data_IF_373195144926
#
_entry.id   IF_373195144926
#
_cell.length_a   1.000
_cell.length_b   1.000
_cell.length_c   1.000
_cell.angle_alpha   90.00
_cell.angle_beta   90.00
_cell.angle_gamma   90.00
#
_symmetry.space_group_name_H-M   'P 1'
#
loop_
_entity.id
_entity.type
_entity.pdbx_description
1 polymer ?
#
# COMPACT_ATOMS: atom_id res chain seq x y z
N UNK A 1 24.53 4.97 -14.84
CA UNK A 1 24.57 4.52 -13.54
C UNK A 1 26.64 4.20 -13.32
N UNK A 2 27.00 5.46 -13.13
CA UNK A 2 28.36 5.29 -13.73
C UNK A 2 28.87 4.72 -11.61
N UNK A 3 29.84 4.01 -11.26
CA UNK A 3 30.86 3.52 -10.55
C UNK A 3 31.23 4.74 -9.63
N UNK A 4 30.76 5.05 -8.71
CA UNK A 4 31.34 5.74 -7.17
C UNK A 4 32.29 5.07 -6.52
N UNK A 5 33.33 5.56 -6.39
CA UNK A 5 34.17 4.79 -5.22
C UNK A 5 34.08 4.24 -4.03
N UNK A 6 34.01 3.14 -3.86
CA UNK A 6 33.65 3.28 -2.23
C UNK A 6 34.60 3.54 -1.34
N UNK A 7 34.22 4.66 -1.21
CA UNK A 7 34.86 4.84 0.57
C UNK A 7 33.84 3.78 1.50
N UNK A 8 34.31 3.11 2.56
CA UNK A 8 34.06 2.36 3.48
C UNK A 8 32.63 3.06 3.85
N UNK A 9 31.78 4.03 4.17
CA UNK A 9 30.82 4.66 4.65
C UNK A 9 29.40 3.74 4.17
N UNK A 10 29.09 3.56 2.92
CA UNK A 10 27.56 3.05 2.43
C UNK A 10 27.39 1.69 3.52
N UNK A 11 28.45 1.14 4.37
CA UNK A 11 27.81 -0.44 5.12
C UNK A 11 27.14 0.43 6.24
N UNK A 12 27.32 1.27 6.80
CA UNK A 12 27.12 1.41 8.42
C UNK A 12 25.84 2.02 8.11
N UNK A 13 25.23 2.99 7.08
CA UNK A 13 23.72 2.99 6.96
C UNK A 13 23.11 2.09 6.29
N UNK A 14 23.66 1.35 5.32
CA UNK A 14 23.15 0.09 4.72
C UNK A 14 22.78 -0.80 6.20
N UNK A 15 23.60 -1.61 7.03
CA UNK A 15 23.69 -2.37 8.13
C UNK A 15 22.27 -1.58 9.04
N UNK A 16 22.16 -0.71 9.14
CA UNK A 16 21.10 -0.09 10.24
C UNK A 16 19.56 -0.44 9.51
N UNK A 17 19.66 -0.38 8.52
CA UNK A 17 18.25 0.02 7.22
C UNK A 17 17.77 -1.52 7.27
N UNK A 18 19.05 -2.52 7.03
CA UNK A 18 18.94 -3.82 7.15
C UNK A 18 18.13 -4.67 8.83
N UNK A 19 18.75 -3.72 9.75
CA UNK A 19 18.26 -4.25 10.93
C UNK A 19 16.97 -3.76 11.09
N UNK A 20 16.40 -2.44 11.03
CA UNK A 20 15.04 -2.19 11.06
C UNK A 20 14.39 -2.69 9.84
N UNK A 21 14.47 -3.58 8.54
CA UNK A 21 13.66 -4.19 7.83
C UNK A 21 13.87 -5.80 8.72
N UNK A 22 14.44 -6.42 9.57
CA UNK A 22 14.52 -7.49 10.28
C UNK A 22 13.61 -6.71 11.31
N UNK A 23 13.70 -6.15 12.06
CA UNK A 23 13.32 -5.72 13.54
C UNK A 23 11.19 -5.41 12.97
N UNK A 24 11.23 -4.39 12.21
CA UNK A 24 10.07 -4.51 11.33
C UNK A 24 9.11 -5.51 11.16
N UNK A 25 9.54 -6.59 10.75
CA UNK A 25 9.10 -7.83 10.07
C UNK A 25 8.92 -9.06 11.24
N UNK A 26 9.53 -8.38 12.14
CA UNK A 26 9.76 -9.33 13.13
C UNK A 26 8.22 -8.98 14.67
N UNK A 27 8.25 -7.54 14.39
CA UNK A 27 7.01 -6.72 14.89
C UNK A 27 5.73 -7.06 14.44
N UNK A 28 5.80 -6.98 13.09
CA UNK A 28 4.67 -7.44 12.57
C UNK A 28 4.44 -8.95 12.18
N UNK A 29 5.09 -9.61 12.15
CA UNK A 29 4.67 -11.21 12.46
C UNK A 29 4.10 -11.55 14.14
N UNK A 30 4.66 -10.69 15.23
CA UNK A 30 4.42 -10.50 16.85
C UNK A 30 2.73 -10.07 16.82
N UNK A 31 2.76 -8.81 16.26
CA UNK A 31 1.65 -7.94 16.58
C UNK A 31 0.25 -8.02 15.27
N UNK A 32 0.72 -8.36 14.46
CA UNK A 32 -0.52 -8.72 13.48
C UNK A 32 -1.21 -9.76 13.48
N UNK A 33 -1.09 -10.60 13.55
CA UNK A 33 -2.01 -11.93 14.41
C UNK A 33 -3.21 -11.65 14.97
N UNK A 34 -2.88 -10.32 15.51
CA UNK A 34 -4.19 -9.99 16.83
C UNK A 34 -5.11 -9.25 15.77
N UNK A 35 -5.11 -8.71 14.69
CA UNK A 35 -6.16 -8.24 13.90
C UNK A 35 -6.64 -8.81 13.75
N UNK A 36 -6.80 -10.17 13.09
CA UNK A 36 -8.27 -10.59 12.76
C UNK A 36 -9.45 -10.70 13.65
N UNK A 37 -8.93 -10.98 15.25
CA UNK A 37 -9.68 -10.98 16.45
C UNK A 37 -10.69 -9.80 16.54
N UNK A 38 -9.23 -9.02 16.36
CA UNK A 38 -10.15 -7.30 16.44
C UNK A 38 -11.14 -6.83 15.14
N UNK A 39 -10.83 -7.04 14.28
CA UNK A 39 -12.39 -7.17 13.32
C UNK A 39 -13.14 -7.54 13.56
N UNK A 40 -13.19 -9.04 13.85
CA UNK A 40 -13.95 -10.13 14.72
C UNK A 40 -15.12 -9.22 15.35
N UNK A 41 -14.41 -9.06 16.65
CA UNK A 41 -15.33 -7.94 17.43
C UNK A 41 -16.42 -6.70 17.63
N UNK A 42 -16.37 -6.08 15.76
CA UNK A 42 -16.58 -5.31 15.63
C UNK A 42 -16.15 -3.56 16.13
N UNK A 43 -16.73 -2.77 15.59
CA UNK A 43 -17.12 -1.47 16.50
C UNK A 43 -17.70 -1.63 17.75
N UNK A 44 -16.79 -0.80 18.42
CA UNK A 44 -17.55 -0.70 20.14
C UNK A 44 -17.94 0.67 19.69
N UNK A 45 -19.75 0.51 19.44
CA UNK A 45 -20.79 2.11 19.60
C UNK A 45 -19.73 2.86 18.19
N UNK A 46 -20.82 2.89 17.29
CA UNK A 46 -20.48 4.43 16.87
C UNK A 46 -20.47 5.46 17.07
N UNK A 47 -19.50 6.68 16.89
CA UNK A 47 -18.89 7.53 17.37
C UNK A 47 -19.72 8.34 16.41
N UNK A 48 -20.45 9.24 17.26
CA UNK A 48 -21.90 10.34 16.32
C UNK A 48 -21.34 11.93 15.91
N UNK A 49 -19.61 11.39 14.86
CA UNK A 49 -19.36 12.23 14.52
C UNK A 49 -19.24 12.27 13.08
N UNK A 50 -18.95 13.43 12.33
CA UNK A 50 -18.57 13.36 10.55
C UNK A 50 -17.48 12.85 10.57
N UNK A 51 -17.87 11.88 9.91
CA UNK A 51 -16.62 10.81 9.30
C UNK A 51 -16.20 11.25 8.17
N UNK A 52 -14.65 11.77 8.20
CA UNK A 52 -13.45 12.12 7.04
C UNK A 52 -12.81 10.61 6.60
N UNK A 53 -13.17 10.18 5.04
CA UNK A 53 -12.50 9.13 4.83
C UNK A 53 -10.75 9.49 4.87
N UNK A 54 -10.13 7.91 4.87
CA UNK A 54 -8.66 8.64 4.94
C UNK A 54 -8.01 9.06 3.00
N UNK A 55 -8.91 8.44 2.35
CA UNK A 55 -8.53 9.39 1.06
C UNK A 55 -8.90 11.19 0.80
N UNK A 56 -10.16 11.74 1.97
CA UNK A 56 -10.20 12.92 1.64
C UNK A 56 -8.68 13.50 2.44
N UNK A 57 -8.75 12.81 3.75
CA UNK A 57 -7.37 13.12 4.38
C UNK A 57 -6.19 13.36 3.35
N UNK A 58 -6.20 12.38 2.92
CA UNK A 58 -4.85 12.06 1.83
C UNK A 58 -4.92 13.41 0.83
N UNK A 59 -6.07 13.25 0.25
CA UNK A 59 -6.17 14.60 -0.84
C UNK A 59 -5.49 16.15 -0.18
N UNK A 60 -5.77 16.14 1.24
CA UNK A 60 -5.25 17.17 1.61
C UNK A 60 -4.25 17.66 2.26
N UNK A 61 -3.30 16.45 2.29
CA UNK A 61 -1.97 16.19 2.63
C UNK A 61 -1.40 16.61 1.37
N UNK A 62 -2.03 15.71 0.23
CA UNK A 62 -1.12 15.72 -1.64
C UNK A 62 -1.21 17.23 -1.80
N UNK A 63 -2.31 17.73 -1.34
CA UNK A 63 -2.60 19.58 -1.67
C UNK A 63 -1.65 20.41 -0.94
N UNK A 64 -1.09 20.30 0.32
CA UNK A 64 -0.38 20.48 1.31
C UNK A 64 1.02 20.44 0.69
N UNK A 65 1.31 19.60 0.23
CA UNK A 65 2.81 19.08 -0.59
C UNK A 65 2.66 19.74 -1.87
N UNK A 66 2.11 20.24 -2.60
CA UNK A 66 1.83 20.99 -3.54
C UNK A 66 1.70 22.39 -3.32
N UNK A 67 1.20 22.97 -2.33
CA UNK A 67 1.85 23.98 -2.01
C UNK A 67 3.03 24.35 -1.46
N UNK A 68 3.71 23.40 -0.63
CA UNK A 68 4.30 23.76 -0.03
C UNK A 68 5.89 24.31 -1.54
N UNK A 69 5.76 23.01 -2.49
CA UNK A 69 6.24 22.90 -3.75
C UNK A 69 5.84 24.54 -4.26
N UNK A 70 4.83 25.13 -4.53
CA UNK A 70 4.96 26.78 -4.99
C UNK A 70 5.78 27.21 -4.09
N UNK A 71 5.44 27.61 -3.00
CA UNK A 71 6.54 28.14 -1.64
C UNK A 71 7.79 28.17 -2.15
N UNK A 72 7.81 26.71 -1.95
CA UNK A 72 9.77 26.57 -2.46
C UNK A 72 9.85 27.32 -3.45
N UNK A 73 9.67 27.25 -4.30
CA UNK A 73 9.68 27.66 -5.87
C UNK A 73 9.47 29.38 -5.97
N UNK A 74 8.98 29.97 -5.10
CA UNK A 74 8.61 31.20 -4.52
C UNK A 74 10.04 31.40 -4.02
N UNK A 75 10.51 30.98 -2.99
CA UNK A 75 11.47 31.30 -1.99
C UNK A 75 12.40 30.79 -2.87
N UNK A 76 12.85 30.03 -3.83
CA UNK A 76 14.22 30.23 -4.91
C UNK A 76 13.89 31.30 -5.67
N UNK A 77 13.34 31.92 -6.33
CA UNK A 77 12.87 32.83 -7.26
C UNK A 77 13.61 34.41 -6.80
N UNK A 78 13.22 34.24 -5.86
CA UNK A 78 12.88 35.45 -4.54
C UNK A 78 14.69 35.85 -3.93
N UNK A 79 15.03 34.51 -3.72
CA UNK A 79 15.97 34.80 -2.10
C UNK A 79 17.62 34.17 -3.37
N UNK A 80 17.28 33.03 -4.50
CA UNK A 80 18.63 32.56 -4.86
C UNK A 80 18.46 32.33 -6.41
N UNK A 81 17.45 33.65 -7.17
CA UNK A 81 17.62 34.41 -8.28
C UNK A 81 17.18 33.18 -8.82
N UNK A 82 16.08 31.69 -8.43
CA UNK A 82 15.91 30.80 -9.28
C UNK A 82 16.92 29.43 -9.36
N UNK A 83 18.27 29.87 -8.58
CA UNK A 83 19.07 28.56 -8.87
C UNK A 83 19.30 27.85 -7.33
N UNK A 84 18.53 26.43 -7.85
CA UNK A 84 18.58 25.78 -5.75
C UNK A 84 19.87 24.67 -5.98
N UNK A 85 20.73 25.43 -6.75
CA UNK A 85 22.31 25.08 -6.40
C UNK A 85 22.77 25.06 -4.92
N UNK A 86 22.71 25.86 -3.91
CA UNK A 86 22.67 26.20 -2.43
C UNK A 86 22.14 25.41 -2.14
N UNK A 87 21.17 24.06 -2.27
CA UNK A 87 20.86 23.17 -1.63
C UNK A 87 20.91 21.55 -2.10
N UNK A 88 20.47 21.54 -3.91
CA UNK A 88 21.08 20.70 -4.84
C UNK A 88 21.98 20.10 -4.19
N UNK A 89 23.35 20.75 -4.22
CA UNK A 89 24.70 19.99 -4.43
C UNK A 89 24.68 19.04 -3.46
N UNK A 90 23.70 18.85 -2.22
CA UNK A 90 24.05 17.69 -1.22
C UNK A 90 22.94 16.51 -1.94
N UNK A 91 22.63 16.06 -2.84
CA UNK A 91 21.34 15.53 -3.23
C UNK A 91 21.70 14.76 -4.19
N UNK A 92 21.35 13.39 -4.63
CA UNK A 92 21.48 13.13 -5.87
C UNK A 92 20.99 13.46 -7.21
N UNK A 93 21.08 13.36 -8.65
CA UNK A 93 20.88 13.85 -9.36
C UNK A 93 19.08 13.71 -9.63
N UNK A 94 18.55 14.65 -10.32
CA UNK A 94 17.29 14.51 -10.34
C UNK A 94 16.37 14.99 -9.06
N UNK A 95 16.56 15.54 -8.64
CA UNK A 95 15.96 16.94 -7.42
C UNK A 95 16.08 18.50 -8.36
N UNK A 96 14.61 18.93 -7.46
CA UNK A 96 14.83 20.42 -8.02
C UNK A 96 14.50 21.24 -9.35
N UNK A 97 14.18 20.33 -9.94
CA UNK A 97 13.76 20.79 -11.59
C UNK A 97 12.44 21.44 -11.21
N UNK A 98 12.68 22.87 -10.96
CA UNK A 98 11.79 23.79 -10.84
C UNK A 98 11.27 24.60 -12.32
N UNK A 99 9.87 24.95 -12.08
CA UNK A 99 9.31 25.61 -13.31
C UNK A 99 9.50 27.21 -12.94
N UNK A 100 10.76 27.26 -13.27
CA UNK A 100 11.33 28.87 -13.26
C UNK A 100 11.11 29.78 -14.40
N UNK A 101 10.12 29.41 -15.72
CA UNK A 101 9.62 30.03 -16.44
C UNK A 101 8.15 30.01 -16.15
N UNK A 102 7.31 30.06 -15.85
CA UNK A 102 5.96 30.00 -15.54
C UNK A 102 5.90 31.38 -15.04
N UNK A 103 4.95 32.03 -15.60
CA UNK A 103 4.81 33.40 -15.71
C UNK A 103 3.87 33.49 -14.26
N UNK A 104 2.71 32.50 -13.67
CA UNK A 104 1.82 32.07 -12.76
C UNK A 104 2.80 32.38 -11.81
N UNK A 105 4.34 31.30 -11.15
CA UNK A 105 5.11 31.17 -10.21
C UNK A 105 5.97 32.81 -9.92
N UNK A 106 6.19 33.55 -11.23
CA UNK A 106 6.88 34.67 -11.73
C UNK A 106 6.01 35.47 -10.86
N UNK A 107 4.73 35.91 -10.97
CA UNK A 107 3.74 36.57 -10.61
C UNK A 107 3.73 36.39 -9.25
N UNK A 108 3.38 35.28 -8.68
CA UNK A 108 3.42 34.77 -7.60
C UNK A 108 4.62 35.93 -6.63
N UNK A 109 5.87 35.09 -7.18
CA UNK A 109 6.72 35.35 -6.67
C UNK A 109 7.42 37.12 -6.63
N UNK A 110 6.85 37.96 -7.66
CA UNK A 110 7.06 39.58 -7.68
C UNK A 110 5.87 40.21 -6.32
N UNK A 111 5.09 39.22 -6.19
CA UNK A 111 3.71 39.55 -5.22
C UNK A 111 4.19 38.74 -3.51
N UNK A 112 5.14 38.38 -3.36
CA UNK A 112 5.55 37.93 -2.29
C UNK A 112 6.24 39.09 -1.23
N UNK A 113 5.53 39.26 0.22
CA UNK A 113 6.29 40.56 0.62
C UNK A 113 7.90 40.22 1.38
N UNK A 114 7.97 39.07 1.83
CA UNK A 114 9.06 38.70 2.77
C UNK A 114 9.14 37.30 2.30
N UNK A 115 10.17 36.90 1.44
CA UNK A 115 10.20 35.90 0.89
C UNK A 115 11.25 34.92 1.58
N UNK A 116 12.17 35.89 2.58
CA UNK A 116 12.60 34.71 3.58
C UNK A 116 12.29 34.05 4.59
N UNK A 117 11.19 34.31 4.69
CA UNK A 117 9.81 33.58 5.45
C UNK A 117 9.91 32.19 5.09
N UNK A 118 9.50 32.04 4.02
CA UNK A 118 9.64 31.07 3.17
C UNK A 118 10.65 29.46 3.08
N UNK A 119 11.61 30.15 3.81
CA UNK A 119 12.84 29.16 3.96
C UNK A 119 12.43 27.87 4.69
N UNK A 120 11.07 28.15 5.46
CA UNK A 120 11.06 26.53 6.08
C UNK A 120 10.27 25.49 4.88
N UNK A 121 10.11 26.00 4.29
CA UNK A 121 9.45 25.15 2.77
C UNK A 121 10.54 24.46 2.04
N UNK A 122 12.18 24.66 2.14
CA UNK A 122 13.30 23.92 1.90
C UNK A 122 13.20 22.64 3.04
N UNK A 123 13.20 21.46 2.70
CA UNK A 123 13.03 20.38 3.07
C UNK A 123 12.29 19.71 4.32
N UNK A 124 11.84 21.53 5.34
CA UNK A 124 11.42 20.80 6.48
C UNK A 124 10.15 20.61 6.90
N UNK A 125 9.35 21.09 5.78
CA UNK A 125 7.42 20.93 5.60
C UNK A 125 7.32 19.89 4.71
N UNK A 126 8.10 19.50 4.33
CA UNK A 126 8.10 17.88 3.31
C UNK A 126 8.57 17.16 3.77
N UNK A 127 9.53 16.79 4.76
CA UNK A 127 9.79 16.33 6.04
C UNK A 127 8.65 15.70 7.04
N UNK A 128 8.01 16.97 7.22
CA UNK A 128 6.59 16.98 7.84
C UNK A 128 5.57 16.25 7.48
N UNK A 129 5.28 16.40 5.77
CA UNK A 129 3.91 16.04 5.40
C UNK A 129 4.00 15.10 4.37
N UNK A 130 5.54 14.27 4.03
CA UNK A 130 6.03 12.88 3.55
C UNK A 130 5.20 11.76 4.59
N UNK A 131 5.60 11.81 6.26
CA UNK A 131 5.08 10.31 6.71
C UNK A 131 3.20 10.72 6.92
N UNK A 132 2.52 11.57 7.03
CA UNK A 132 1.11 11.34 6.72
C UNK A 132 0.48 11.25 5.73
N UNK A 133 1.65 11.33 4.17
CA UNK A 133 1.33 11.27 3.10
C UNK A 133 1.51 9.89 2.85
N UNK A 134 2.21 9.34 2.95
CA UNK A 134 2.88 7.36 3.07
C UNK A 134 1.66 6.89 3.49
N UNK A 135 1.39 7.18 5.30
CA UNK A 135 0.62 6.29 6.19
C UNK A 135 -0.72 6.58 5.10
N UNK A 136 -1.29 7.74 5.20
CA UNK A 136 -2.88 7.57 4.72
C UNK A 136 -3.18 7.23 3.16
N UNK A 137 -2.24 7.14 2.44
CA UNK A 137 -2.16 6.10 1.34
C UNK A 137 -2.44 4.62 1.64
N UNK A 138 -1.58 4.06 2.17
CA UNK A 138 -1.54 2.80 3.15
C UNK A 138 -3.18 2.45 3.47
N UNK A 139 -3.45 3.64 4.31
CA UNK A 139 -4.83 3.52 5.30
C UNK A 139 -6.02 3.75 3.88
N UNK A 140 -5.59 4.53 3.03
CA UNK A 140 -6.82 4.07 1.71
C UNK A 140 -6.92 3.03 1.06
N UNK A 141 -5.77 2.32 1.37
CA UNK A 141 -5.99 1.20 0.87
C UNK A 141 -6.58 -0.15 1.72
N UNK A 142 -6.50 -0.21 2.89
CA UNK A 142 -6.89 -0.98 3.76
C UNK A 142 -8.53 -0.22 3.61
N UNK A 143 -8.71 1.01 3.92
CA UNK A 143 -10.00 1.00 4.07
C UNK A 143 -10.92 1.04 2.33
N UNK A 144 -10.30 0.62 1.02
CA UNK A 144 -10.93 0.35 0.23
C UNK A 144 -11.01 -0.63 0.22
N UNK A 145 -10.17 -1.83 0.73
CA UNK A 145 -10.22 -3.42 0.67
C UNK A 145 -11.43 -3.42 1.80
N UNK A 146 -11.26 -3.37 3.04
CA UNK A 146 -12.07 -3.84 3.79
C UNK A 146 -12.13 -2.80 5.46
N UNK A 147 -13.03 -1.52 5.56
CA UNK A 147 -12.81 -1.09 6.60
C UNK A 147 -13.00 -1.25 7.63
N UNK A 148 -13.21 -2.66 8.22
CA UNK A 148 -13.01 -3.65 9.64
C UNK A 148 -11.47 -3.10 9.87
N UNK A 149 -10.59 -3.78 8.49
CA UNK A 149 -9.13 -4.37 8.87
C UNK A 149 -8.22 -2.35 9.03
N UNK A 150 -9.19 -1.99 8.36
CA UNK A 150 -8.37 -0.29 8.68
C UNK A 150 -8.33 0.45 9.84
N UNK A 151 -9.96 0.22 10.62
CA UNK A 151 -10.02 0.67 12.00
C UNK A 151 -9.20 -0.28 12.78
N UNK A 152 -8.77 -1.63 12.36
CA UNK A 152 -8.57 -2.61 13.85
C UNK A 152 -6.71 -2.34 13.35
N UNK A 153 -6.14 -2.04 12.24
CA UNK A 153 -4.80 -1.42 12.34
C UNK A 153 -4.57 0.01 12.72
N UNK A 154 -5.43 0.91 12.48
CA UNK A 154 -4.92 2.06 12.42
C UNK A 154 -5.48 2.22 14.45
N UNK A 155 -5.96 1.27 14.88
CA UNK A 155 -6.29 1.76 16.67
C UNK A 155 -5.49 0.20 17.25
N UNK A 156 -4.84 -0.31 16.55
CA UNK A 156 -3.85 -1.47 17.15
C UNK A 156 -2.05 -0.63 17.34
N UNK A 157 -1.93 -1.60 18.40
CA UNK A 157 -0.14 -1.62 18.58
C UNK A 157 0.44 -1.75 17.18
N UNK A 158 -0.01 -2.13 15.99
CA UNK A 158 1.20 -2.12 14.81
C UNK A 158 1.49 -0.79 14.11
N UNK A 159 0.27 0.82 14.97
CA UNK A 159 0.53 2.13 14.24
C UNK A 159 1.84 2.58 14.80
N UNK A 160 1.83 2.86 16.03
CA UNK A 160 3.18 3.25 16.27
C UNK A 160 4.45 2.94 15.53
N UNK A 161 4.66 1.31 16.04
CA UNK A 161 5.97 0.58 15.09
C UNK A 161 5.83 1.13 13.84
N UNK A 162 4.70 0.88 13.18
CA UNK A 162 5.06 1.26 11.30
C UNK A 162 5.31 2.94 11.78
N UNK A 163 4.86 3.85 12.30
CA UNK A 163 5.53 5.12 12.24
C UNK A 163 6.75 5.54 12.59
N UNK A 164 7.32 4.47 13.85
CA UNK A 164 8.56 5.02 13.94
C UNK A 164 9.35 4.33 12.53
N UNK A 165 9.38 2.79 12.77
CA UNK A 165 10.13 2.42 11.28
C UNK A 165 9.92 3.25 9.97
N UNK A 166 8.88 4.05 9.39
CA UNK A 166 9.39 4.60 8.46
C UNK A 166 10.37 6.08 8.94
N UNK A 167 9.92 6.20 10.11
CA UNK A 167 10.56 7.58 10.47
C UNK A 167 12.17 7.31 10.89
N UNK A 168 12.58 5.81 11.22
CA UNK A 168 14.12 5.80 11.27
C UNK A 168 14.49 5.82 10.18
N UNK A 169 13.51 5.05 9.16
CA UNK A 169 14.20 4.89 7.80
C UNK A 169 14.97 5.99 6.82
N UNK A 170 13.69 7.02 7.61
CA UNK A 170 13.67 8.57 7.16
C UNK A 170 14.79 9.11 6.99
N UNK A 171 15.26 9.38 8.50
CA UNK A 171 16.42 9.57 9.13
C UNK A 171 17.67 9.00 9.27
N UNK A 172 17.84 7.91 8.86
CA UNK A 172 19.13 7.04 8.28
C UNK A 172 19.43 7.72 7.21
N UNK A 173 18.61 7.70 6.11
CA UNK A 173 18.43 7.92 4.84
C UNK A 173 18.93 9.81 4.73
N UNK A 174 18.32 10.39 5.33
CA UNK A 174 18.51 12.00 5.73
C UNK A 174 19.69 12.43 6.18
N UNK A 175 20.31 11.60 7.36
CA UNK A 175 21.44 11.43 7.56
C UNK A 175 22.75 11.24 6.73
N UNK A 176 22.36 10.11 6.14
CA UNK A 176 23.39 9.43 4.74
C UNK A 176 23.99 11.27 3.43
N UNK A 177 22.33 11.60 3.24
CA UNK A 177 22.60 12.51 2.50
C UNK A 177 22.44 14.34 3.18
N UNK A 178 23.61 13.95 4.06
CA UNK A 178 23.27 15.11 4.85
C UNK A 178 23.45 16.62 4.83
N UNK A 179 22.77 17.34 4.64
CA UNK A 179 22.83 19.23 4.22
C UNK A 179 22.82 20.14 5.19
N UNK A 180 22.41 21.16 4.75
CA UNK A 180 22.48 22.47 5.83
C UNK A 180 21.13 22.15 7.22
N UNK A 181 20.00 21.75 7.26
CA UNK A 181 18.34 21.60 7.44
C UNK A 181 18.73 20.24 8.04
N UNK A 182 19.05 19.37 7.76
CA UNK A 182 18.78 17.48 8.08
C UNK A 182 18.50 17.66 9.47
N UNK A 183 19.44 18.74 10.80
CA UNK A 183 18.97 18.32 12.38
C UNK A 183 17.11 18.98 11.95
N UNK A 184 16.85 19.66 11.20
CA UNK A 184 15.51 20.38 11.70
C UNK A 184 14.29 19.42 10.66
N UNK A 185 15.04 18.48 9.69
CA UNK A 185 14.26 17.76 9.28
C UNK A 185 13.68 16.39 9.97
N UNK A 186 15.15 15.84 11.27
CA UNK A 186 14.94 14.70 11.74
C UNK A 186 14.00 15.36 12.86
N UNK A 187 14.09 16.58 13.45
CA UNK A 187 13.31 16.97 14.77
C UNK A 187 11.56 17.13 14.13
N UNK A 188 11.67 17.46 12.73
CA UNK A 188 10.10 17.99 12.05
C UNK A 188 9.67 16.98 12.30
N UNK A 189 10.59 15.51 11.56
CA UNK A 189 9.71 14.25 11.17
C UNK A 189 9.82 13.70 12.15
N UNK A 190 10.38 13.90 13.77
CA UNK A 190 10.11 13.48 14.97
C UNK A 190 8.52 13.56 15.28
N UNK A 191 8.39 14.89 14.96
CA UNK A 191 6.92 15.49 15.46
C UNK A 191 5.93 14.67 14.57
N UNK A 192 6.34 14.47 13.18
CA UNK A 192 5.43 13.80 12.57
C UNK A 192 5.03 12.69 12.85
N UNK A 193 5.75 12.27 13.52
CA UNK A 193 5.98 10.25 13.53
C UNK A 193 5.06 10.56 15.42
N UNK A 194 4.77 11.27 15.72
CA UNK A 194 3.38 11.37 17.27
C UNK A 194 2.30 11.71 16.52
N UNK A 195 2.36 12.97 15.65
CA UNK A 195 0.66 13.60 15.45
C UNK A 195 0.40 12.89 14.27
N UNK A 196 1.00 11.89 13.19
CA UNK A 196 0.22 10.96 11.79
C UNK A 196 -0.64 10.15 12.97
N UNK A 197 -0.04 8.78 13.80
CA UNK A 197 -0.33 7.71 14.52
C UNK A 197 -1.62 8.25 15.11
N UNK A 198 -1.66 9.55 15.76
CA UNK A 198 -2.86 10.32 16.30
C UNK A 198 -4.18 10.76 15.46
N UNK A 199 -3.63 11.36 14.55
CA UNK A 199 -4.53 11.61 13.20
C UNK A 199 -5.42 10.13 12.87
N UNK A 200 -4.81 9.19 12.50
CA UNK A 200 -4.58 7.79 11.93
C UNK A 200 -6.02 7.41 12.77
N UNK A 201 -5.52 7.26 13.87
CA UNK A 201 -6.25 6.75 15.09
C UNK A 201 -7.65 7.38 15.08
N UNK A 202 -7.62 9.11 15.47
CA UNK A 202 -8.68 9.45 15.00
C UNK A 202 -9.40 9.73 14.11
N UNK A 203 -9.16 9.19 12.44
CA UNK A 203 -9.88 9.23 12.15
C UNK A 203 -10.86 7.68 11.61
N UNK A 204 -10.17 6.65 12.21
CA UNK A 204 -10.57 5.10 11.99
C UNK A 204 -11.39 5.44 13.53
N UNK A 205 -11.26 6.03 14.15
CA UNK A 205 -12.27 6.21 15.39
C UNK A 205 -13.41 6.77 14.81
N UNK A 206 -13.25 7.46 13.91
CA UNK A 206 -15.04 8.13 13.32
C UNK A 206 -15.57 7.49 12.15
N UNK A 207 -14.89 6.32 11.44
CA UNK A 207 -14.94 6.40 9.95
C UNK A 207 -16.57 5.54 10.56
N UNK A 208 -17.33 5.28 10.09
CA UNK A 208 -18.85 4.79 9.72
C UNK A 208 -18.48 3.91 8.85
N UNK A 209 -17.21 3.45 7.86
CA UNK A 209 -17.36 2.35 6.49
C UNK A 209 -17.75 0.79 6.87
N UNK A 210 -18.73 1.06 6.47
CA UNK A 210 -19.53 -0.43 6.10
C UNK A 210 -18.95 -1.60 4.76
N UNK A 211 -17.41 -1.16 3.76
CA UNK A 211 -17.31 -1.44 2.81
C UNK A 211 -16.42 -2.90 3.60
N UNK A 212 -16.87 -3.50 3.17
CA UNK A 212 -16.09 -5.44 3.35
C UNK A 212 -15.24 -5.67 2.36
N UNK A 213 -14.72 -6.57 2.75
CA UNK A 213 -13.43 -7.06 1.78
C UNK A 213 -14.34 -8.07 0.89
N UNK A 214 -13.65 -7.36 -0.49
CA UNK A 214 -14.34 -8.17 -1.83
C UNK A 214 -14.43 -9.65 -1.59
N UNK A 215 -15.89 -9.74 -1.82
CA UNK A 215 -15.78 -11.53 -2.22
C UNK A 215 -15.95 -12.06 -3.51
N UNK A 216 -16.41 -11.16 -4.73
CA UNK A 216 -16.36 -11.33 -6.06
C UNK A 216 -15.13 -11.39 -6.81
N UNK A 217 -14.96 -11.56 -7.85
CA UNK A 217 -13.62 -11.77 -8.44
C UNK A 217 -13.54 -9.89 -9.39
N UNK A 218 -14.53 -9.73 -9.67
CA UNK A 218 -15.19 -8.77 -10.46
C UNK A 218 -14.69 -7.11 -9.07
N UNK A 219 -15.21 -7.61 -7.60
CA UNK A 219 -14.71 -6.82 -6.57
C UNK A 219 -13.41 -6.89 -6.43
N UNK A 220 -12.42 -7.84 -6.43
CA UNK A 220 -10.81 -7.91 -6.38
C UNK A 220 -10.23 -7.16 -7.48
N UNK A 221 -10.64 -7.22 -8.65
CA UNK A 221 -10.59 -6.71 -9.93
C UNK A 221 -9.98 -5.01 -9.92
N UNK A 222 -11.47 -4.40 -9.21
CA UNK A 222 -11.46 -3.40 -9.34
C UNK A 222 -10.38 -2.91 -8.08
N UNK A 223 -10.77 -3.31 -6.90
CA UNK A 223 -10.02 -2.89 -5.60
C UNK A 223 -8.45 -2.61 -6.60
N UNK A 224 -7.74 -4.00 -7.26
CA UNK A 224 -6.37 -4.12 -7.70
C UNK A 224 -6.44 -2.96 -8.98
N UNK A 225 -7.21 -2.76 -9.51
CA UNK A 225 -7.09 -1.36 -9.99
C UNK A 225 -6.83 -0.52 -9.69
N UNK A 226 -7.83 0.03 -8.99
CA UNK A 226 -7.45 1.47 -7.79
C UNK A 226 -6.55 1.08 -7.26
N UNK A 227 -5.75 0.03 -6.59
CA UNK A 227 -4.41 0.28 -6.06
C UNK A 227 -3.39 0.58 -7.55
N UNK A 228 -3.71 0.41 -8.23
CA UNK A 228 -2.61 0.32 -9.45
C UNK A 228 -2.61 1.92 -9.88
N UNK A 229 -4.13 2.46 -9.71
CA UNK A 229 -3.77 3.86 -9.97
C UNK A 229 -3.42 4.69 -9.17
N UNK A 230 -4.14 4.62 -7.88
CA UNK A 230 -3.53 5.33 -6.33
C UNK A 230 -1.85 5.13 -6.45
N UNK A 231 -1.12 3.75 -6.48
CA UNK A 231 -0.03 3.93 -6.85
C UNK A 231 0.26 4.95 -7.83
N UNK A 232 0.22 4.87 -9.14
CA UNK A 232 0.54 5.85 -10.19
C UNK A 232 0.55 7.24 -9.75
N UNK A 233 -0.92 7.39 -8.77
CA UNK A 233 -0.71 9.36 -8.53
C UNK A 233 0.11 9.55 -7.72
N UNK A 234 0.46 8.06 -6.72
CA UNK A 234 1.55 8.60 -6.07
C UNK A 234 2.70 8.89 -6.53
N UNK A 235 3.30 7.85 -7.31
CA UNK A 235 4.25 8.32 -7.96
C UNK A 235 4.66 9.40 -8.95
N UNK A 236 3.49 9.92 -9.60
CA UNK A 236 3.39 11.41 -9.72
C UNK A 236 3.69 12.48 -8.93
N UNK A 237 2.83 12.23 -7.50
CA UNK A 237 3.10 13.19 -6.38
C UNK A 237 4.80 12.87 -6.21
N UNK A 238 5.32 11.75 -5.84
CA UNK A 238 6.63 11.82 -5.54
C UNK A 238 7.34 12.39 -6.58
N UNK A 239 7.29 12.02 -8.04
CA UNK A 239 8.22 12.42 -9.01
C UNK A 239 8.08 14.17 -9.23
N UNK A 240 7.09 15.04 -8.93
CA UNK A 240 6.64 16.25 -9.38
C UNK A 240 6.90 17.28 -8.12
N UNK A 241 6.54 16.63 -7.09
CA UNK A 241 6.47 17.22 -5.95
C UNK A 241 7.48 16.66 -4.82
N UNK A 242 7.36 15.92 -4.16
CA UNK A 242 8.16 15.16 -2.99
C UNK A 242 9.69 15.39 -3.51
N UNK A 243 10.23 15.35 -4.23
CA UNK A 243 11.31 15.44 -5.42
C UNK A 243 11.90 17.06 -5.67
N UNK A 244 10.86 17.95 -5.48
CA UNK A 244 10.68 19.36 -5.64
C UNK A 244 10.94 19.82 -7.05
N UNK A 245 10.58 18.49 -7.99
CA UNK A 245 10.43 18.91 -9.68
C UNK A 245 9.35 19.51 -10.10
N UNK A 246 8.96 20.77 -9.74
CA UNK A 246 7.48 20.98 -10.20
C UNK A 246 7.38 21.36 -11.70
N UNK A 247 8.53 21.67 -12.36
CA UNK A 247 8.97 21.34 -13.39
C UNK A 247 8.19 20.23 -14.53
N UNK A 248 8.64 19.88 -13.99
CA UNK A 248 7.84 18.09 -14.81
C UNK A 248 6.29 18.04 -14.62
N UNK A 249 5.57 18.83 -14.15
CA UNK A 249 4.50 18.77 -13.57
C UNK A 249 3.59 18.23 -15.21
N UNK A 250 4.10 19.17 -15.85
CA UNK A 250 3.20 19.10 -17.29
C UNK A 250 3.24 17.76 -17.84
N UNK A 251 4.23 17.37 -17.93
CA UNK A 251 4.91 15.89 -19.14
C UNK A 251 4.24 14.97 -17.63
N UNK A 252 4.01 15.38 -16.57
CA UNK A 252 3.25 14.16 -15.67
C UNK A 252 1.26 14.08 -15.22
N UNK A 253 1.16 15.31 -16.17
CA UNK A 253 0.07 15.67 -15.97
C UNK A 253 -1.10 14.85 -16.90
N UNK A 254 -1.10 14.35 -18.40
CA UNK A 254 -1.82 13.18 -18.62
C UNK A 254 -1.97 12.38 -18.13
N UNK A 255 -0.71 11.88 -17.44
CA UNK A 255 -0.25 10.70 -17.04
C UNK A 255 -1.53 10.36 -15.48
N UNK A 256 -1.35 11.78 -14.60
CA UNK A 256 -2.19 11.74 -13.23
C UNK A 256 -3.67 12.35 -13.95
N UNK A 257 -4.22 12.70 -14.54
CA UNK A 257 -5.23 12.79 -14.92
C UNK A 257 -5.78 11.35 -15.42
N UNK A 258 -4.98 10.24 -16.45
CA UNK A 258 -5.81 9.47 -16.61
C UNK A 258 -5.79 8.45 -15.46
N UNK A 259 -4.91 8.54 -14.45
CA UNK A 259 -4.82 7.66 -13.21
C UNK A 259 -5.99 7.99 -12.50
N UNK A 260 -6.30 9.30 -11.99
CA UNK A 260 -7.61 9.68 -11.28
C UNK A 260 -8.91 9.29 -12.19
N UNK A 261 -9.21 9.86 -13.67
CA UNK A 261 -10.51 9.47 -14.07
C UNK A 261 -10.38 7.77 -13.73
N UNK A 262 -9.54 7.03 -14.27
CA UNK A 262 -9.55 5.36 -13.67
C UNK A 262 -9.70 5.44 -12.74
N UNK A 263 -9.40 5.97 -11.53
CA UNK A 263 -9.39 5.62 -9.82
C UNK A 263 -10.97 6.06 -9.68
N UNK A 264 -11.50 7.17 -10.36
CA UNK A 264 -13.00 7.47 -9.98
C UNK A 264 -14.12 6.80 -10.97
N UNK A 265 -13.65 6.40 -12.38
CA UNK A 265 -14.45 5.23 -12.64
C UNK A 265 -14.58 3.58 -11.76
N UNK A 266 -13.19 3.36 -11.84
CA UNK A 266 -13.16 2.18 -10.59
C UNK A 266 -13.96 2.12 -9.45
N UNK A 267 -13.51 3.37 -8.40
CA UNK A 267 -14.65 3.79 -7.30
C UNK A 267 -16.26 3.60 -7.70
N UNK A 268 -16.37 4.62 -8.68
CA UNK A 268 -17.93 4.56 -9.35
C UNK A 268 -18.58 3.27 -9.54
N UNK A 269 -17.98 1.86 -10.23
CA UNK A 269 -18.22 0.79 -10.08
C UNK A 269 -18.52 0.05 -9.35
N UNK A 270 -16.93 -0.22 -8.14
CA UNK A 270 -17.08 -0.35 -6.67
C UNK A 270 -18.62 0.04 -5.94
N UNK A 271 -18.81 0.80 -5.85
CA UNK A 271 -20.02 1.21 -5.48
C UNK A 271 -21.49 0.55 -6.15
N UNK A 272 -21.14 0.01 -7.28
CA UNK A 272 -22.62 -0.07 -7.73
C UNK A 272 -22.65 -1.93 -8.00
N UNK A 273 -21.20 -2.44 -7.56
CA UNK A 273 -20.75 -3.82 -7.48
C UNK A 273 -21.85 -4.66 -5.91
N UNK A 274 -22.65 -5.14 -6.01
CA UNK A 274 -23.65 -5.61 -5.36
C UNK A 274 -22.88 -7.00 -5.08
N UNK A 275 -22.34 -7.24 -3.57
CA UNK A 275 -22.18 -8.88 -3.85
C UNK A 275 -23.39 -9.63 -3.66
N UNK A 276 -23.39 -10.49 -4.50
CA UNK A 276 -24.47 -11.36 -4.95
C UNK A 276 -24.94 -12.44 -3.74
N UNK A 277 -23.69 -12.54 -2.64
CA UNK A 277 -24.44 -12.95 -1.12
C UNK A 277 -23.77 -14.12 -1.69
N UNK A 278 -23.85 -14.74 -2.73
CA UNK A 278 -22.93 -16.11 -3.02
C UNK A 278 -21.28 -16.11 -2.11
N UNK A 279 -21.24 -17.12 -1.73
CA UNK A 279 -20.06 -17.40 -0.74
C UNK A 279 -19.05 -17.97 -1.89
N UNK A 280 -17.83 -17.23 -1.81
CA UNK A 280 -16.84 -17.54 -2.86
C UNK A 280 -16.63 -18.48 -2.68
N UNK A 281 -15.70 -19.24 -3.88
CA UNK A 281 -14.97 -20.56 -3.81
C UNK A 281 -13.88 -20.75 -2.99
N UNK A 282 -13.48 -21.73 -2.94
CA UNK A 282 -11.85 -22.18 -1.52
C UNK A 282 -10.71 -21.28 -2.24
N UNK A 283 -10.66 -21.16 -3.73
CA UNK A 283 -9.36 -20.53 -4.12
C UNK A 283 -9.46 -19.22 -3.64
N UNK A 284 -10.82 -18.87 -4.12
CA UNK A 284 -11.05 -17.30 -4.03
C UNK A 284 -11.10 -16.99 -2.45
N UNK A 285 -11.68 -17.75 -1.35
CA UNK A 285 -11.64 -17.26 -0.08
C UNK A 285 -10.32 -17.79 0.18
N UNK A 286 -9.18 -18.18 0.29
CA UNK A 286 -7.60 -17.71 0.52
C UNK A 286 -7.15 -17.00 0.06
N UNK A 287 -7.35 -16.46 -1.21
CA UNK A 287 -6.72 -14.53 -2.08
C UNK A 287 -7.15 -13.85 -1.37
N UNK A 288 -8.54 -13.85 -0.28
CA UNK A 288 -8.99 -12.82 0.29
C UNK A 288 -8.67 -13.09 1.42
N UNK A 289 -8.19 -13.61 1.74
CA UNK A 289 -7.66 -14.56 3.55
C UNK A 289 -5.70 -13.76 3.59
N UNK A 290 -5.37 -14.16 2.37
CA UNK A 290 -3.99 -14.27 1.94
C UNK A 290 -3.89 -12.00 1.89
N UNK A 291 -4.73 -11.75 1.06
CA UNK A 291 -4.43 -9.72 1.10
C UNK A 291 -4.80 -9.21 2.07
N UNK A 292 -5.89 -9.60 3.11
CA UNK A 292 -6.03 -9.22 4.61
C UNK A 292 -4.81 -9.70 5.19
N UNK A 293 -3.97 -10.63 5.25
CA UNK A 293 -2.91 -10.83 5.96
C UNK A 293 -1.85 -10.20 5.65
N UNK A 294 -1.75 -10.40 4.26
CA UNK A 294 -0.30 -9.41 3.70
C UNK A 294 -0.46 -7.91 4.14
N UNK A 295 -1.50 -7.56 3.86
CA UNK A 295 -1.78 -6.21 4.43
C UNK A 295 -1.39 -6.12 5.26
N UNK A 296 -1.95 -6.44 6.43
CA UNK A 296 -1.62 -6.61 7.77
C UNK A 296 -0.23 -6.49 8.27
N UNK A 297 0.41 -7.37 7.65
CA UNK A 297 1.58 -8.14 7.76
C UNK A 297 2.58 -7.16 7.12
N UNK A 298 2.82 -6.32 6.27
CA UNK A 298 3.34 -5.61 5.49
C UNK A 298 3.19 -4.32 5.83
N UNK A 299 2.18 -3.87 6.72
CA UNK A 299 2.14 -2.28 7.02
C UNK A 299 3.33 -1.53 7.52
N UNK A 300 3.98 -2.33 8.93
CA UNK A 300 5.01 -1.88 9.52
C UNK A 300 6.25 -1.80 8.51
N UNK A 301 6.74 -2.71 8.03
CA UNK A 301 7.81 -2.97 7.12
C UNK A 301 7.99 -2.44 5.82
N UNK A 302 6.73 -2.05 5.44
CA UNK A 302 6.91 -1.24 4.16
C UNK A 302 7.99 -0.18 3.52
N UNK A 303 7.60 0.32 4.36
CA UNK A 303 8.99 1.90 4.00
C UNK A 303 10.18 1.24 4.07
N UNK A 304 10.73 0.28 4.84
CA UNK A 304 11.63 -0.31 5.81
C UNK A 304 12.34 -1.27 4.43
N UNK A 305 11.27 -1.75 3.67
CA UNK A 305 11.39 -3.08 2.86
C UNK A 305 11.58 -2.08 1.42
N UNK A 306 10.90 -0.96 0.98
CA UNK A 306 11.68 -0.45 0.03
C UNK A 306 12.78 -0.02 0.29
N UNK A 307 13.22 0.81 1.10
CA UNK A 307 14.78 1.55 1.58
C UNK A 307 15.46 0.28 1.29
N UNK A 308 15.10 -1.15 1.86
CA UNK A 308 16.67 -1.80 1.91
C UNK A 308 16.98 -2.06 0.25
N UNK A 309 16.03 -2.33 -0.67
CA UNK A 309 16.26 -2.30 -2.12
C UNK A 309 17.17 -0.95 -2.09
N UNK A 310 17.30 0.12 -1.85
CA UNK A 310 17.88 0.72 -2.72
C UNK A 310 18.96 1.72 -1.81
N UNK A 311 19.19 1.36 -0.54
CA UNK A 311 20.08 2.34 0.46
C UNK A 311 20.36 1.16 1.10
N UNK A 312 20.08 0.00 1.38
CA UNK A 312 20.29 -1.44 2.13
C UNK A 312 20.87 -2.33 1.60
N UNK A 313 21.29 -3.63 1.75
CA UNK A 313 21.50 -4.68 0.86
C UNK A 313 20.21 -5.72 0.51
N UNK A 314 20.05 -5.64 -1.12
CA UNK A 314 18.70 -5.80 -1.68
C UNK A 314 18.17 -7.06 -0.63
N UNK A 315 18.77 -8.30 -0.83
CA UNK A 315 18.47 -9.80 0.52
C UNK A 315 17.89 -9.59 1.10
N UNK A 316 17.99 -8.90 2.56
CA UNK A 316 17.20 -8.60 3.88
C UNK A 316 15.66 -8.42 3.07
N UNK A 317 15.80 -7.06 2.38
CA UNK A 317 14.49 -6.89 1.96
C UNK A 317 13.58 -7.81 1.46
N UNK A 318 13.89 -8.30 0.11
CA UNK A 318 13.65 -9.57 -0.18
C UNK A 318 13.15 -11.02 0.60
N UNK A 319 14.49 -10.97 1.13
CA UNK A 319 14.00 -11.87 2.73
C UNK A 319 13.30 -12.03 3.55
N UNK A 320 12.73 -10.68 3.88
CA UNK A 320 11.56 -10.22 4.54
C UNK A 320 10.53 -9.92 4.08
N UNK A 321 10.12 -9.84 2.46
CA UNK A 321 8.86 -10.05 1.71
C UNK A 321 9.05 -11.41 1.71
N UNK A 322 9.68 -12.50 1.32
CA UNK A 322 9.16 -13.97 1.71
C UNK A 322 8.72 -14.38 2.84
N UNK A 323 9.44 -14.14 3.90
CA UNK A 323 8.75 -14.11 5.13
C UNK A 323 7.58 -13.52 5.38
N UNK A 324 7.70 -12.30 5.17
CA UNK A 324 5.85 -11.93 5.49
C UNK A 324 4.81 -12.73 4.41
N UNK A 325 5.43 -13.06 3.34
CA UNK A 325 4.23 -13.26 2.04
C UNK A 325 4.29 -14.66 2.57
N UNK A 326 5.18 -15.75 2.93
CA UNK A 326 5.02 -17.27 3.46
C UNK A 326 3.94 -17.14 5.01
N UNK A 327 4.24 -16.37 5.81
CA UNK A 327 3.01 -16.02 6.86
C UNK A 327 1.84 -15.71 6.68
N UNK A 328 1.79 -14.76 5.31
CA UNK A 328 0.46 -14.54 5.17
C UNK A 328 -0.39 -15.51 4.70
N UNK A 329 0.25 -16.48 3.10
CA UNK A 329 0.14 -17.89 3.09
C UNK A 329 -0.86 -18.63 3.80
N UNK A 330 0.30 -19.20 5.10
CA UNK A 330 0.18 -20.33 6.04
C UNK A 330 -1.24 -19.57 7.15
N UNK A 331 -1.40 -18.21 6.88
CA UNK A 331 -2.37 -17.49 8.10
C UNK A 331 -3.89 -18.04 7.34
N UNK A 332 -3.57 -17.62 5.90
CA UNK A 332 -4.70 -17.47 5.02
C UNK A 332 -5.69 -19.25 4.43
N UNK A 333 -4.15 -19.56 4.59
CA UNK A 333 -4.70 -21.43 4.43
C UNK A 333 -5.11 -21.65 5.64
N UNK A 334 -4.44 -21.53 7.07
CA UNK A 334 -5.65 -21.60 8.97
C UNK A 334 -6.88 -20.97 8.06
N UNK A 335 -6.74 -19.94 7.98
CA UNK A 335 -8.71 -19.07 7.76
C UNK A 335 -9.40 -19.89 7.43
N UNK A 336 -8.93 -20.22 5.96
CA UNK A 336 -9.59 -20.75 4.57
C UNK A 336 -10.40 -22.50 5.44
N UNK A 337 -9.55 -22.76 5.97
CA UNK A 337 -9.86 -24.14 6.61
C UNK A 337 -10.81 -24.24 7.84
N UNK A 338 -10.53 -23.45 8.69
CA UNK A 338 -11.39 -23.26 9.71
C UNK A 338 -12.72 -22.36 9.77
N UNK A 339 -12.57 -21.49 8.00
CA UNK A 339 -14.00 -21.12 7.44
C UNK A 339 -15.04 -21.98 6.77
N UNK A 340 -13.89 -22.96 6.52
CA UNK A 340 -14.56 -24.21 5.94
C UNK A 340 -14.78 -24.82 6.97
N UNK A 341 -14.51 -25.58 8.03
CA UNK A 341 -15.25 -26.25 8.88
C UNK A 341 -16.12 -25.38 10.09
N UNK A 342 -16.80 -24.29 10.23
CA UNK A 342 -17.63 -23.34 10.34
C UNK A 342 -18.84 -23.86 9.43
N UNK A 343 -18.96 -23.72 8.19
CA UNK A 343 -19.65 -23.69 7.24
C UNK A 343 -19.77 -25.80 6.82
N UNK A 344 -18.60 -25.88 6.85
CA UNK A 344 -18.73 -28.02 6.90
C UNK A 344 -19.46 -28.78 7.91
N UNK A 345 -18.98 -28.68 9.28
CA UNK A 345 -19.61 -28.78 9.99
C UNK A 345 -21.47 -28.94 10.43
N UNK A 346 -21.97 -27.78 9.79
CA UNK A 346 -23.49 -28.01 9.11
C UNK A 346 -23.71 -28.54 8.15
N UNK A 347 -22.85 -29.29 7.22
CA UNK A 347 -23.19 -29.75 6.28
C UNK A 347 -22.37 -31.27 6.10
N UNK A 348 -21.20 -31.50 6.80
CA UNK A 348 -20.68 -32.70 6.70
C UNK A 348 -21.37 -33.63 7.95
N UNK A 349 -22.73 -33.04 9.03
CA UNK A 349 -23.14 -33.84 9.96
C UNK A 349 -24.49 -34.51 8.72
N UNK A 350 -24.58 -34.20 7.59
CA UNK A 350 -25.28 -34.75 6.87
C UNK A 350 -24.86 -35.38 5.61
N UNK A 351 -23.21 -35.47 5.20
CA UNK A 351 -23.09 -35.99 4.25
C UNK A 351 -21.67 -37.17 4.28
N UNK A 352 -21.31 -37.72 5.53
CA UNK A 352 -20.26 -38.38 5.68
C UNK A 352 -18.46 -38.50 4.72
N UNK A 353 -18.10 -37.11 4.34
CA UNK A 353 -17.16 -37.22 3.53
C UNK A 353 -15.65 -37.70 3.97
N UNK A 354 -14.73 -37.90 3.15
CA UNK A 354 -13.48 -37.88 4.31
C UNK A 354 -12.46 -37.03 3.91
N UNK A 355 -11.48 -36.64 4.97
CA UNK A 355 -10.35 -35.09 4.73
C UNK A 355 -9.26 -35.26 3.89
N UNK A 356 -9.46 -36.48 3.09
CA UNK A 356 -8.53 -36.57 1.91
C UNK A 356 -8.45 -35.51 0.82
N UNK A 357 -9.59 -34.51 0.50
CA UNK A 357 -10.03 -33.50 -0.52
C UNK A 357 -9.42 -32.66 -0.20
N UNK A 358 -8.36 -32.35 1.10
CA UNK A 358 -7.56 -31.03 1.41
C UNK A 358 -6.37 -30.53 0.77
N UNK A 359 -5.41 -31.79 0.52
CA UNK A 359 -4.77 -31.67 -0.29
C UNK A 359 -4.42 -31.22 -1.81
N UNK A 360 -5.28 -31.88 -2.58
CA UNK A 360 -5.98 -31.17 -3.84
C UNK A 360 -5.88 -29.72 -4.44
N UNK A 361 -6.22 -29.11 -3.63
CA UNK A 361 -5.91 -27.39 -3.50
C UNK A 361 -5.17 -26.65 -3.70
N UNK A 362 -4.00 -27.12 -2.59
CA UNK A 362 -2.63 -27.03 -2.64
C UNK A 362 -1.86 -27.06 -4.02
N UNK A 363 -2.08 -27.91 -4.70
CA UNK A 363 -1.70 -28.36 -5.92
C UNK A 363 -2.11 -27.04 -7.18
N UNK A 364 -3.22 -26.24 -7.02
CA UNK A 364 -3.88 -25.53 -7.63
C UNK A 364 -3.41 -24.29 -7.50
N UNK A 365 -3.46 -24.09 -6.23
CA UNK A 365 -3.28 -22.76 -5.86
C UNK A 365 -1.41 -22.50 -5.85
N UNK A 366 -0.78 -23.29 -5.59
CA UNK A 366 0.74 -23.20 -6.07
C UNK A 366 0.79 -22.77 -8.39
N UNK A 367 -0.17 -23.65 -8.72
CA UNK A 367 0.10 -23.64 -10.18
C UNK A 367 -0.95 -22.15 -10.32
N UNK A 368 -1.82 -21.25 -9.67
CA UNK A 368 -2.31 -20.11 -9.92
C UNK A 368 -0.99 -19.05 -9.45
N UNK A 369 -0.06 -19.25 -8.35
CA UNK A 369 0.91 -18.69 -8.10
C UNK A 369 1.80 -18.25 -9.00
N UNK A 370 2.39 -19.85 -9.49
CA UNK A 370 3.25 -19.85 -10.17
C UNK A 370 2.86 -18.61 -11.74
N UNK A 371 1.66 -18.84 -12.24
CA UNK A 371 0.99 -18.36 -13.21
C UNK A 371 1.03 -16.53 -12.96
N UNK A 372 0.77 -15.93 -11.95
CA UNK A 372 0.69 -14.68 -11.49
C UNK A 372 2.83 -14.54 -11.32
N UNK A 373 3.31 -15.53 -11.04
CA UNK A 373 4.80 -14.74 -10.84
C UNK A 373 5.41 -14.64 -12.33
N UNK A 374 4.95 -15.72 -12.92
CA UNK A 374 5.42 -15.25 -14.72
C UNK A 374 4.86 -14.17 -15.17
N UNK A 375 3.44 -13.70 -14.88
CA UNK A 375 2.96 -12.55 -15.10
C UNK A 375 3.59 -11.19 -14.91
N UNK A 376 4.23 -11.68 -13.17
CA UNK A 376 4.83 -10.49 -12.99
C UNK A 376 6.20 -10.54 -13.60
N UNK A 377 6.86 -11.43 -14.07
CA UNK A 377 8.67 -11.35 -14.33
C UNK A 377 7.66 -11.03 -16.08
N UNK A 378 7.28 -11.31 -16.51
CA UNK A 378 6.81 -10.61 -17.76
C UNK A 378 6.30 -8.79 -17.71
N UNK A 379 5.82 -8.94 -17.14
CA UNK A 379 5.59 -7.24 -16.71
C UNK A 379 6.93 -6.43 -16.60
N UNK A 380 7.83 -7.08 -15.46
CA UNK A 380 9.07 -6.52 -15.65
C UNK A 380 9.86 -6.18 -16.73
N UNK A 381 10.09 -7.51 -17.39
CA UNK A 381 11.01 -7.94 -18.22
C UNK A 381 10.19 -6.41 -19.49
N UNK A 382 9.18 -6.63 -19.58
CA UNK A 382 8.52 -5.31 -20.98
C UNK A 382 8.29 -3.89 -20.25
N UNK A 383 8.42 -3.48 -19.23
CA UNK A 383 8.78 -2.25 -18.61
C UNK A 383 9.80 -1.76 -18.40
N UNK A 384 10.52 -0.71 -19.47
CA UNK A 384 11.40 -0.11 -19.66
C UNK A 384 11.27 0.93 -18.65
N UNK A 385 11.33 1.13 -17.55
CA UNK A 385 11.50 2.13 -16.28
C UNK A 385 12.88 2.37 -15.84
N UNK A 386 13.20 3.51 -15.79
CA UNK A 386 14.50 3.59 -14.88
C UNK A 386 13.97 3.90 -13.73
N UNK A 387 13.14 3.96 -12.80
CA UNK A 387 12.26 3.56 -11.47
C UNK A 387 11.98 2.25 -11.12
N UNK A 388 12.60 1.70 -10.26
CA UNK A 388 12.34 0.46 -9.64
C UNK A 388 10.56 -0.01 -9.54
N UNK A 389 10.25 1.52 -9.06
CA UNK A 389 9.16 1.32 -8.36
C UNK A 389 7.75 1.27 -9.36
N UNK A 390 8.00 1.63 -10.62
CA UNK A 390 7.02 1.52 -12.05
C UNK A 390 6.97 0.36 -12.18
N UNK A 391 8.32 -0.52 -12.47
CA UNK A 391 8.53 -1.99 -12.44
C UNK A 391 7.61 -3.00 -11.41
N UNK A 392 7.87 -2.75 -9.93
CA UNK A 392 7.31 -3.24 -9.30
C UNK A 392 5.91 -3.11 -8.94
N UNK A 393 5.76 -2.10 -9.23
CA UNK A 393 3.82 -1.60 -9.62
C UNK A 393 2.95 -2.44 -10.80
N UNK A 394 3.89 -2.13 -11.95
CA UNK A 394 3.67 -3.33 -13.19
C UNK A 394 3.68 -4.77 -12.67
N UNK A 395 4.80 -5.33 -11.53
CA UNK A 395 4.59 -6.76 -11.43
C UNK A 395 3.62 -7.39 -10.77
N UNK A 396 3.23 -6.25 -9.30
CA UNK A 396 2.66 -6.90 -8.46
C UNK A 396 1.07 -6.52 -9.23
N UNK A 397 0.72 -5.24 -9.97
CA UNK A 397 -0.60 -5.72 -10.96
C UNK A 397 -0.97 -6.47 -11.42
N UNK A 398 0.08 -7.38 -12.08
CA UNK A 398 0.13 -8.65 -12.99
C UNK A 398 0.14 -9.81 -12.95
N UNK A 399 0.50 -9.72 -11.23
CA UNK A 399 0.42 -11.01 -10.78
C UNK A 399 -1.06 -11.29 -9.65
N UNK A 400 -1.30 -10.19 -9.10
CA UNK A 400 -2.90 -10.25 -8.56
C UNK A 400 -3.67 -10.39 -9.48
N UNK A 401 -3.92 -9.69 -10.68
CA UNK A 401 -4.79 -10.05 -11.77
C UNK A 401 -4.97 -11.41 -12.38
N UNK A 402 -3.30 -11.80 -12.74
CA UNK A 402 -3.32 -13.30 -13.27
C UNK A 402 -3.88 -14.30 -11.71
N UNK A 403 -3.49 -13.93 -10.83
CA UNK A 403 -3.69 -14.81 -10.04
C UNK A 403 -5.47 -15.08 -9.64
N UNK A 404 -6.14 -14.25 -9.44
CA UNK A 404 -7.28 -13.73 -9.08
C UNK A 404 -8.18 -14.32 -10.37
N UNK A 405 -7.57 -14.32 -11.41
CA UNK A 405 -8.47 -14.91 -12.40
C UNK A 405 -8.03 -16.66 -12.85
N UNK A 406 -6.64 -16.95 -12.30
CA UNK A 406 -6.66 -18.44 -12.36
C UNK A 406 -7.73 -18.75 -11.17
N UNK A 407 -7.48 -18.77 -9.58
CA UNK A 407 -8.27 -18.65 -8.57
C UNK A 407 -9.34 -19.20 -9.34
N UNK A 408 -10.10 -18.29 -9.70
CA UNK A 408 -11.69 -18.41 -10.25
C UNK A 408 -11.77 -19.27 -11.48
N UNK A 409 -10.81 -19.79 -12.13
CA UNK A 409 -10.82 -20.70 -12.53
C UNK A 409 -11.20 -22.33 -12.35
N UNK A 410 -9.73 -22.14 -10.98
CA UNK A 410 -10.07 -23.53 -10.14
C UNK A 410 -11.55 -23.68 -9.64
N UNK A 411 -11.89 -22.49 -8.98
CA UNK A 411 -13.51 -22.44 -8.32
C UNK A 411 -14.14 -23.04 -9.28
N UNK A 412 -14.13 -22.54 -10.29
CA UNK A 412 -15.27 -22.68 -11.86
C UNK A 412 -15.12 -24.28 -11.94
N UNK A 413 -13.71 -24.94 -12.50
CA UNK A 413 -13.76 -26.56 -12.57
C UNK A 413 -13.74 -27.71 -11.34
N UNK A 414 -14.04 -26.83 -9.94
CA UNK A 414 -14.44 -27.86 -8.96
C UNK A 414 -15.59 -27.96 -8.95
N UNK A 415 -16.49 -26.62 -8.80
CA UNK A 415 -18.06 -26.59 -9.28
C UNK A 415 -18.49 -27.47 -9.90
N UNK A 416 -18.01 -28.02 -11.15
CA UNK A 416 -18.15 -28.56 -12.36
C UNK A 416 -18.10 -30.05 -12.49
N UNK A 417 -17.32 -30.30 -10.95
CA UNK A 417 -17.07 -32.03 -10.99
C UNK A 417 -18.50 -32.69 -10.74
N UNK A 418 -18.72 -33.75 -11.64
CA UNK A 418 -20.24 -34.11 -11.01
C UNK A 418 -19.68 -35.56 -9.82
N UNK A 419 -20.13 -35.23 -8.71
CA UNK A 419 -20.18 -35.91 -7.59
C UNK A 419 -21.31 -35.54 -6.36
N UNK A 420 -21.24 -34.12 -6.26
CA UNK A 420 -22.00 -33.27 -5.33
C UNK A 420 -23.55 -34.07 -5.73
N UNK A 421 -24.76 -34.93 -4.99
CA UNK A 421 -25.20 -35.46 -6.08
C UNK A 421 -26.60 -34.58 -5.72
N UNK A 422 -27.53 -33.73 -6.75
CA UNK A 422 -28.08 -33.49 -6.49
C UNK A 422 -29.67 -33.93 -5.58
N UNK A 423 -29.51 -32.73 -4.58
CA UNK A 423 -30.65 -33.16 -3.64
C UNK A 423 -32.26 -33.95 -3.97
N UNK A 424 -32.50 -33.95 -5.43
CA UNK A 424 -33.80 -33.93 -5.82
C UNK A 424 -33.67 -35.11 -6.44
N UNK A 425 -32.34 -36.51 -6.35
CA UNK A 425 -32.82 -37.59 -6.97
C UNK A 425 -32.91 -38.64 -5.59
N UNK A 426 -33.18 -37.51 -4.31
CA UNK A 426 -33.20 -38.24 -3.07
C UNK A 426 -34.57 -38.54 -2.58
N UNK A 427 -35.24 -37.93 -2.94
CA UNK A 427 -37.26 -38.02 -3.05
C UNK A 427 -37.69 -38.57 -3.75
N UNK A 428 -37.38 -39.45 -5.19
CA UNK A 428 -38.17 -40.10 -5.74
C UNK A 428 -38.04 -41.84 -5.56
N UNK A 429 -37.62 -42.00 -4.51
CA UNK A 429 -37.25 -43.35 -4.57
C UNK A 429 -37.65 -44.10 -2.86
N UNK A 430 -39.06 -42.88 -2.01
CA UNK A 430 -39.32 -42.77 -1.34
C UNK A 430 -41.06 -43.46 -1.06
N UNK A 431 -41.68 -43.92 -2.78
CA UNK A 431 -42.98 -43.72 -2.73
C UNK A 431 -43.12 -45.25 -3.08
N UNK A 432 -42.42 -46.33 -2.96
CA UNK A 432 -43.04 -47.66 -3.80
C UNK A 432 -42.59 -48.82 -2.00
N UNK A 433 -43.72 -48.45 -1.14
CA UNK A 433 -44.22 -49.49 -0.57
C UNK A 433 -45.68 -49.66 0.22
#
# INVERSE_FOLDING_TARGET
>A
MRSRGVTAWPTVVAVFIDAVVVVSVVLALVLAPRVPAAVRRGPTRPSTGRSVPPLAALAVVTGLVYVNQVLFTVYVLRVHGGDPSFVARYLPTGWFELDSDSPVLRWLADGFPVPELLAPSVLRVQAFLELPFVLLAFATVLRWFDAGLYRAIARSALLPPASVSYTVVFCLVEWDLRNPYTVDDLVVRGVSAVLTPLLLARLAARDTGTTRTPASVSGLLVFIGSLGALGVLVLVVYDTALLYNLGRLDDRLPVALAAAGLLAGLRGVAHRLRDDGAAPGLAMSFVRHLLFRWLALFFVPALAVRYGVMFGTPWPAAGAALVISAAACLGAGRDTVAGTEDATDAACLRAGRPRTLALLPAGRLTCAGLLGTGAAYAAVSLSPGPYYEIRALSAAAAFLVTAVVACRVVDAVDRRRPGAGSPTQARSGASAS
#
